data_IF_916047215023
#
_entry.id   IF_916047215023
#
_cell.length_a   1.000
_cell.length_b   1.000
_cell.length_c   1.000
_cell.angle_alpha   90.00
_cell.angle_beta   90.00
_cell.angle_gamma   90.00
#
_symmetry.space_group_name_H-M   'P 1'
#
loop_
_entity.id
_entity.type
_entity.pdbx_description
1 polymer ?
#
# COMPACT_ATOMS: atom_id res chain seq x y z
N UNK A 1 -10.64 -12.14 -27.16
CA UNK A 1 -11.76 -12.04 -26.09
C UNK A 1 -11.37 -12.25 -25.11
N UNK A 2 -10.63 -11.78 -23.97
CA UNK A 2 -9.96 -10.93 -22.71
C UNK A 2 -10.07 -12.31 -21.75
N UNK A 3 -9.26 -12.60 -21.44
CA UNK A 3 -9.13 -13.42 -20.15
C UNK A 3 -9.24 -12.41 -19.11
N UNK A 4 -10.50 -12.68 -18.21
CA UNK A 4 -10.76 -12.11 -17.01
C UNK A 4 -9.96 -12.29 -15.85
N UNK A 5 -9.05 -11.75 -15.57
CA UNK A 5 -8.23 -11.45 -14.37
C UNK A 5 -9.32 -12.22 -13.11
N UNK A 6 -8.81 -13.04 -12.89
CA UNK A 6 -9.81 -13.27 -11.44
C UNK A 6 -9.48 -13.07 -10.60
N UNK A 7 -10.62 -11.97 -9.98
CA UNK A 7 -10.76 -11.20 -8.60
C UNK A 7 -10.59 -12.04 -7.84
N UNK A 8 -9.46 -12.50 -7.16
CA UNK A 8 -9.41 -13.01 -5.94
C UNK A 8 -10.43 -12.55 -4.87
N UNK A 9 -11.29 -12.93 -4.83
CA UNK A 9 -12.80 -12.76 -4.32
C UNK A 9 -12.45 -13.59 -2.09
N UNK A 10 -12.23 -12.98 -1.40
CA UNK A 10 -12.01 -13.65 -0.44
C UNK A 10 -13.61 -13.48 0.89
N UNK A 11 -13.99 -14.34 1.17
CA UNK A 11 -15.28 -13.69 2.17
C UNK A 11 -14.65 -14.44 3.52
N UNK A 12 -15.13 -13.07 4.64
CA UNK A 12 -14.56 -13.09 5.58
C UNK A 12 -15.58 -12.75 6.64
N UNK A 13 -16.03 -13.59 7.71
CA UNK A 13 -16.60 -12.91 8.88
C UNK A 13 -15.66 -11.51 9.34
N UNK A 14 -16.02 -10.61 9.68
CA UNK A 14 -15.50 -9.46 10.54
C UNK A 14 -16.27 -9.21 11.99
N UNK A 15 -15.53 -9.41 12.59
CA UNK A 15 -15.72 -9.37 14.01
C UNK A 15 -15.62 -8.43 14.73
N UNK A 16 -15.92 -7.29 16.04
CA UNK A 16 -15.57 -6.50 16.72
C UNK A 16 -13.60 -6.75 17.12
N UNK A 17 -12.94 -6.19 17.08
CA UNK A 17 -11.86 -5.66 16.96
C UNK A 17 -10.78 -6.53 15.92
N UNK A 18 -11.65 -7.03 15.00
CA UNK A 18 -10.57 -7.34 14.04
C UNK A 18 -10.10 -5.88 13.04
N UNK A 19 -8.76 -6.10 12.58
CA UNK A 19 -8.23 -4.51 12.18
C UNK A 19 -7.79 -5.38 10.80
N UNK A 20 -8.08 -4.10 9.62
CA UNK A 20 -7.35 -4.31 8.20
C UNK A 20 -6.09 -3.32 8.23
N UNK A 21 -4.88 -3.61 7.93
CA UNK A 21 -3.64 -2.34 8.14
C UNK A 21 -3.61 -2.94 6.77
N UNK A 22 -3.49 -1.94 5.91
CA UNK A 22 -3.32 -1.69 4.59
C UNK A 22 -2.52 -0.61 4.43
N UNK A 23 -1.06 -0.95 3.04
CA UNK A 23 -0.03 0.08 3.14
C UNK A 23 -0.98 1.04 2.06
N UNK A 24 -0.14 2.16 2.15
CA UNK A 24 -0.43 3.50 0.90
C UNK A 24 -0.57 2.87 -0.33
N UNK A 25 -1.44 3.57 -1.19
CA UNK A 25 -1.99 2.93 -2.05
C UNK A 25 -2.30 1.55 -2.49
N UNK A 26 -2.16 0.33 -1.52
CA UNK A 26 -3.21 -0.80 -1.80
C UNK A 26 -4.37 -1.08 -2.22
N UNK A 27 -4.19 -1.36 -4.02
CA UNK A 27 -5.88 -1.54 -4.19
C UNK A 27 -6.12 -2.83 -3.72
N UNK A 28 -7.79 -2.25 -3.64
CA UNK A 28 -8.91 -3.70 -2.63
C UNK A 28 -10.09 -2.68 -2.96
N UNK A 29 -10.85 -3.71 -2.87
CA UNK A 29 -12.56 -3.22 -2.69
C UNK A 29 -13.25 -4.53 -1.69
N UNK A 30 -13.77 -3.66 -1.49
CA UNK A 30 -14.82 -4.58 0.00
C UNK A 30 -15.89 -4.64 -0.55
N UNK A 31 -16.76 -5.57 -0.10
CA UNK A 31 -18.54 -5.33 -0.02
C UNK A 31 -18.75 -6.22 1.24
N UNK A 32 -19.79 -5.00 1.84
CA UNK A 32 -20.38 -6.03 3.07
C UNK A 32 -22.04 -6.31 3.09
N UNK A 33 -22.12 -7.91 3.44
CA UNK A 33 -23.14 -8.14 3.05
C UNK A 33 -24.68 -7.60 3.81
N UNK A 34 -24.40 -6.10 4.58
CA UNK A 34 -25.21 -5.91 5.61
C UNK A 34 -24.33 -4.48 6.57
N UNK A 35 -25.52 -3.65 7.48
CA UNK A 35 -25.05 -2.82 7.89
C UNK A 35 -23.69 -3.24 8.46
N UNK A 36 -22.18 -1.92 8.08
CA UNK A 36 -21.06 -2.49 9.43
C UNK A 36 -20.87 -0.92 9.62
N UNK A 37 -20.28 -0.70 10.71
CA UNK A 37 -19.61 0.15 11.45
C UNK A 37 -17.84 -0.13 11.95
N UNK A 38 -17.23 0.57 11.41
CA UNK A 38 -15.87 0.48 11.13
C UNK A 38 -14.75 1.99 12.01
N UNK A 39 -13.87 2.30 12.26
CA UNK A 39 -13.07 3.34 13.07
C UNK A 39 -11.95 3.26 11.49
N UNK A 40 -12.21 4.19 10.54
CA UNK A 40 -11.21 4.38 9.73
C UNK A 40 -10.07 5.11 9.79
N UNK A 41 -9.17 4.52 10.61
CA UNK A 41 -7.45 5.56 10.87
C UNK A 41 -6.68 5.93 9.20
N UNK A 42 -6.73 6.99 8.92
CA UNK A 42 -5.49 7.50 7.72
C UNK A 42 -4.35 8.15 8.93
N UNK A 43 -3.03 7.30 8.64
CA UNK A 43 -2.15 8.22 9.28
C UNK A 43 -1.07 8.36 8.15
N UNK A 44 -1.12 10.04 8.28
CA UNK A 44 -0.43 10.92 7.17
C UNK A 44 0.97 10.58 7.13
N UNK A 45 1.81 10.70 5.78
CA UNK A 45 3.14 10.34 5.86
C UNK A 45 4.72 11.07 6.70
N UNK A 46 3.56 12.52 7.26
CA UNK A 46 4.85 13.44 8.01
C UNK A 46 4.64 11.95 9.43
N UNK A 47 3.59 11.91 9.78
CA UNK A 47 3.40 10.93 11.14
C UNK A 47 4.62 9.64 11.24
N UNK A 48 4.36 9.11 10.11
CA UNK A 48 4.94 8.13 9.79
C UNK A 48 6.40 7.95 10.04
N UNK A 49 7.04 9.62 8.96
CA UNK A 49 8.40 10.01 8.95
C UNK A 49 8.72 10.16 10.50
N UNK A 50 7.99 11.10 11.18
CA UNK A 50 8.11 11.44 12.38
C UNK A 50 8.27 10.07 13.35
N UNK A 51 7.52 8.97 13.43
CA UNK A 51 7.46 8.43 13.71
C UNK A 51 8.91 7.05 13.89
N UNK A 52 9.58 6.75 12.32
CA UNK A 52 10.96 6.53 12.00
C UNK A 52 11.60 7.06 12.67
N UNK A 53 11.99 8.38 12.50
CA UNK A 53 13.06 9.19 13.13
C UNK A 53 13.19 9.35 14.41
N UNK A 54 11.79 9.16 15.57
CA UNK A 54 12.18 8.74 16.78
C UNK A 54 12.19 7.57 17.33
N UNK A 55 12.56 6.73 16.30
CA UNK A 55 12.84 4.85 16.26
C UNK A 55 14.26 4.53 16.09
N UNK A 56 14.68 5.87 15.49
CA UNK A 56 15.91 5.69 14.57
C UNK A 56 16.02 4.68 13.63
N UNK A 57 15.04 4.22 12.99
CA UNK A 57 15.03 3.83 11.68
C UNK A 57 15.66 4.51 10.69
N UNK A 58 16.62 3.55 10.22
CA UNK A 58 17.10 4.17 9.20
C UNK A 58 16.29 4.65 7.93
N UNK A 59 16.82 5.77 6.76
CA UNK A 59 15.92 5.87 5.90
C UNK A 59 15.90 4.98 4.12
N UNK A 60 15.96 3.81 5.01
CA UNK A 60 15.48 2.77 3.91
C UNK A 60 14.04 3.06 3.96
N UNK A 61 13.90 1.98 2.72
CA UNK A 61 12.39 1.89 2.54
C UNK A 61 12.24 0.67 3.05
N UNK A 62 11.14 1.27 4.26
CA UNK A 62 10.36 0.44 4.94
C UNK A 62 8.36 0.48 4.40
N UNK A 63 8.55 -1.07 4.40
CA UNK A 63 7.49 -1.73 3.69
C UNK A 63 5.90 -2.39 4.68
N UNK A 64 4.94 -1.72 4.76
CA UNK A 64 3.97 -2.56 5.54
C UNK A 64 2.88 -3.50 4.68
N UNK A 65 3.57 -4.78 4.80
CA UNK A 65 2.34 -5.70 4.14
C UNK A 65 1.14 -5.65 4.44
N UNK A 66 -0.03 -5.28 3.56
CA UNK A 66 -1.53 -5.56 3.63
C UNK A 66 -1.93 -7.13 5.19
N UNK A 67 -1.99 -6.86 6.01
CA UNK A 67 -2.86 -7.73 6.86
C UNK A 67 -4.11 -7.44 6.94
N UNK A 68 -5.26 -8.35 6.95
CA UNK A 68 -6.74 -8.41 6.65
C UNK A 68 -7.09 -9.43 8.14
N UNK A 69 -8.27 -8.76 8.97
CA UNK A 69 -8.21 -9.57 10.18
C UNK A 69 -7.18 -9.89 11.20
N UNK A 70 -6.62 -8.47 11.63
CA UNK A 70 -5.38 -8.47 12.26
C UNK A 70 -6.09 -8.62 13.62
N UNK A 71 -5.33 -9.21 14.77
CA UNK A 71 -5.95 -8.60 16.61
C UNK A 71 -4.45 -8.34 17.03
N UNK A 72 -4.65 -7.19 17.37
CA UNK A 72 -3.56 -6.53 17.80
C UNK A 72 -4.07 -5.71 19.19
N UNK A 73 -4.25 -6.14 20.29
CA UNK A 73 -4.87 -5.21 20.95
C UNK A 73 -3.94 -3.37 21.41
N UNK A 74 -2.82 -3.79 21.35
CA UNK A 74 -2.59 -2.26 21.01
C UNK A 74 -2.88 -1.65 20.37
N UNK A 75 -3.39 -2.00 19.55
CA UNK A 75 -3.39 -0.94 18.12
C UNK A 75 -5.25 -0.76 18.21
N UNK A 76 -5.88 -1.68 18.97
CA UNK A 76 -7.28 -1.75 19.62
C UNK A 76 -7.15 -0.80 20.35
N UNK A 77 -6.46 -0.84 21.43
CA UNK A 77 -6.32 0.31 22.40
C UNK A 77 -6.71 1.97 21.94
N UNK A 78 -5.22 2.31 21.35
CA UNK A 78 -5.24 3.42 20.34
C UNK A 78 -6.23 3.85 19.36
N UNK A 79 -6.57 3.06 18.78
CA UNK A 79 -8.13 3.01 18.26
C UNK A 79 -8.67 3.70 18.84
N UNK A 80 -9.42 3.00 19.59
CA UNK A 80 -10.50 3.71 20.84
C UNK A 80 -10.22 4.95 21.33
N UNK A 81 -8.95 5.09 21.79
CA UNK A 81 -8.72 6.71 22.33
C UNK A 81 -8.90 7.47 21.28
N UNK A 82 -8.28 7.55 19.89
CA UNK A 82 -8.35 8.26 18.50
C UNK A 82 -9.67 8.19 18.31
N UNK A 83 -10.71 7.78 18.43
CA UNK A 83 -12.29 7.34 18.78
C UNK A 83 -13.07 8.07 19.53
N UNK A 84 -12.63 8.04 20.84
CA UNK A 84 -13.46 8.87 22.04
C UNK A 84 -12.32 10.46 21.56
N UNK A 85 -11.52 10.78 21.15
CA UNK A 85 -11.02 11.99 20.53
C UNK A 85 -12.11 13.05 19.60
N UNK A 86 -12.28 11.86 18.52
CA UNK A 86 -12.97 12.33 17.61
C UNK A 86 -14.43 12.58 18.08
N UNK A 87 -15.01 11.65 19.26
CA UNK A 87 -16.46 12.03 19.52
C UNK A 87 -16.45 13.13 20.50
N UNK A 88 -15.65 13.43 21.23
CA UNK A 88 -15.40 14.22 22.00
C UNK A 88 -15.69 15.94 21.76
N UNK A 89 -15.58 16.43 20.01
CA UNK A 89 -15.92 17.58 19.73
C UNK A 89 -15.14 18.58 19.81
N UNK A 90 -15.96 19.78 20.56
CA UNK A 90 -15.22 21.06 21.10
C UNK A 90 -14.09 20.51 22.48
N UNK A 91 -14.29 19.39 23.32
CA UNK A 91 -13.60 18.65 23.95
C UNK A 91 -12.04 18.21 23.71
N UNK A 92 -12.00 17.80 22.56
CA UNK A 92 -10.89 17.47 21.75
C UNK A 92 -9.53 18.32 21.97
N UNK A 93 -8.62 17.61 22.20
CA UNK A 93 -7.12 17.56 23.19
C UNK A 93 -6.31 17.42 21.17
N UNK A 94 -5.77 18.72 20.26
CA UNK A 94 -4.96 18.37 19.32
C UNK A 94 -3.78 17.47 19.09
N UNK A 95 -3.24 17.90 20.58
CA UNK A 95 -1.55 17.52 21.20
C UNK A 95 -2.23 15.98 21.90
N UNK A 96 -3.35 15.63 22.46
CA UNK A 96 -3.24 14.07 22.88
C UNK A 96 -3.58 13.10 21.32
N UNK A 97 -4.35 13.54 20.68
CA UNK A 97 -4.37 12.42 18.95
C UNK A 97 -3.47 12.82 18.75
N UNK A 98 -2.63 13.96 18.39
CA UNK A 98 -0.69 13.65 17.67
C UNK A 98 -0.65 12.69 18.38
N UNK A 99 -0.32 12.81 19.88
CA UNK A 99 0.68 12.16 20.70
C UNK A 99 0.12 10.65 20.31
N UNK A 100 -1.42 10.03 20.36
CA UNK A 100 -1.57 8.91 20.35
C UNK A 100 -1.31 8.33 18.83
N UNK A 101 -1.48 9.12 18.23
CA UNK A 101 -1.13 9.01 16.32
C UNK A 101 -0.07 8.39 16.38
N UNK A 102 0.78 9.05 17.11
CA UNK A 102 2.28 8.65 16.52
C UNK A 102 2.96 7.73 17.60
N UNK A 103 2.18 7.18 18.41
CA UNK A 103 2.65 5.95 19.02
C UNK A 103 2.15 4.82 18.33
N UNK A 104 0.75 5.13 17.84
CA UNK A 104 0.17 4.26 16.64
C UNK A 104 0.88 4.24 15.49
N UNK A 105 1.68 4.99 15.03
CA UNK A 105 2.71 4.75 14.15
C UNK A 105 4.06 4.23 13.88
N UNK A 106 4.37 4.45 15.33
CA UNK A 106 5.84 3.90 16.40
C UNK A 106 5.39 2.15 16.24
N UNK A 107 3.88 2.19 16.66
CA UNK A 107 3.74 0.43 17.37
C UNK A 107 4.07 -0.38 15.65
N UNK A 108 2.80 0.50 14.65
CA UNK A 108 2.48 -0.11 13.44
C UNK A 108 4.81 -0.56 12.50
N UNK A 109 5.37 0.59 12.84
CA UNK A 109 6.88 0.63 12.14
C UNK A 109 7.84 -0.66 12.85
N UNK A 110 7.34 -0.68 14.04
CA UNK A 110 8.01 -1.32 15.01
C UNK A 110 7.80 -2.80 14.74
N UNK A 111 6.41 -2.94 14.56
CA UNK A 111 5.66 -4.43 14.44
C UNK A 111 5.69 -5.32 13.05
N UNK A 112 5.18 -4.42 11.85
CA UNK A 112 4.64 -4.74 11.01
C UNK A 112 5.47 -4.08 9.70
N UNK A 113 6.11 -3.31 9.81
CA UNK A 113 7.14 -2.75 8.91
C UNK A 113 8.44 -3.79 8.44
N UNK A 114 8.50 -4.42 7.70
CA UNK A 114 9.93 -4.88 7.41
C UNK A 114 10.59 -3.95 6.10
N UNK A 115 11.82 -4.35 6.65
CA UNK A 115 12.70 -3.33 5.12
C UNK A 115 12.48 -4.15 3.87
N UNK A 116 11.71 -3.08 3.36
CA UNK A 116 11.48 -3.81 1.33
C UNK A 116 13.22 -4.31 1.26
N UNK A 117 12.92 -5.35 0.59
CA UNK A 117 13.77 -5.96 0.26
C UNK A 117 14.80 -5.04 -0.87
N UNK A 118 15.94 -4.80 -0.62
CA UNK A 118 16.62 -3.70 -2.08
C UNK A 118 15.88 -4.33 -3.63
N UNK A 119 15.14 -3.63 -3.65
CA UNK A 119 14.03 -3.89 -5.36
C UNK A 119 15.57 -3.99 -5.97
N UNK A 120 15.54 -5.23 -6.38
CA UNK A 120 17.02 -5.27 -7.55
C UNK A 120 16.45 -4.07 -8.04
N UNK A 121 17.95 -3.22 -8.10
CA UNK A 121 17.32 -1.59 -8.52
C UNK A 121 17.88 -1.54 -10.17
N UNK A 122 17.12 -2.27 -10.81
CA UNK A 122 17.66 -2.89 -12.20
C UNK A 122 16.55 -3.59 -12.22
N UNK A 123 15.09 -4.24 -11.96
CA UNK A 123 14.22 -5.21 -12.06
C UNK A 123 12.92 -4.26 -12.87
N UNK A 124 12.88 -3.40 -13.05
CA UNK A 124 11.85 -1.82 -13.63
C UNK A 124 12.64 -1.72 -15.01
N UNK A 125 11.63 -1.53 -16.01
CA UNK A 125 11.87 -0.01 -17.00
C UNK A 125 11.94 1.14 -16.16
N UNK A 126 12.60 1.92 -16.83
CA UNK A 126 12.90 3.51 -16.24
C UNK A 126 11.66 3.71 -16.95
N UNK A 127 11.33 5.25 -16.66
CA UNK A 127 9.61 6.03 -16.78
C UNK A 127 9.97 6.02 -17.99
N UNK A 128 11.12 6.59 -18.70
CA UNK A 128 11.19 6.89 -20.14
C UNK A 128 11.19 5.75 -21.05
N UNK A 129 11.82 4.47 -20.49
CA UNK A 129 11.42 3.24 -21.55
C UNK A 129 10.32 2.96 -21.50
N UNK A 130 9.49 2.89 -20.15
CA UNK A 130 8.03 2.58 -20.24
C UNK A 130 6.99 3.38 -21.17
N UNK A 131 7.52 4.64 -21.28
CA UNK A 131 6.92 5.98 -21.90
C UNK A 131 6.61 5.31 -23.64
N UNK A 132 7.86 5.42 -23.98
CA UNK A 132 8.09 4.66 -25.32
C UNK A 132 7.63 3.79 -25.92
N UNK A 133 7.44 2.71 -24.50
CA UNK A 133 6.68 1.31 -25.18
C UNK A 133 5.26 1.89 -25.12
N UNK A 134 4.71 2.40 -24.05
CA UNK A 134 3.04 2.68 -24.29
C UNK A 134 2.77 3.29 -25.47
N UNK A 135 3.80 4.63 -26.07
CA UNK A 135 3.71 5.62 -27.06
C UNK A 135 3.69 4.99 -28.00
N UNK A 136 4.24 3.68 -28.38
CA UNK A 136 4.47 2.33 -29.35
C UNK A 136 2.96 1.68 -29.55
N UNK A 137 2.52 1.30 -28.23
CA UNK A 137 1.37 0.30 -28.60
C UNK A 137 0.25 1.25 -28.53
N UNK A 138 0.15 2.78 -28.15
CA UNK A 138 -1.33 3.86 -28.49
C UNK A 138 -0.96 3.81 -29.82
N UNK A 139 -0.30 4.09 -30.51
CA UNK A 139 0.32 4.43 -31.97
C UNK A 139 -0.15 3.44 -33.19
N UNK A 140 -0.18 1.80 -32.75
CA UNK A 140 -0.36 0.83 -33.06
C UNK A 140 -1.25 -0.31 -32.42
N UNK A 141 -2.42 0.53 -32.21
CA UNK A 141 -3.41 -0.46 -31.79
C UNK A 141 -3.93 -1.41 -32.31
N UNK A 142 -4.18 -1.29 -33.86
CA UNK A 142 -4.74 -2.26 -34.57
C UNK A 142 -3.81 -3.34 -35.52
N UNK A 143 -2.80 -3.08 -35.09
CA UNK A 143 -1.79 -3.68 -35.57
C UNK A 143 -1.15 -5.24 -34.18
N UNK A 144 -0.63 -6.14 -34.79
CA UNK A 144 0.25 -6.90 -33.81
C UNK A 144 1.36 -6.72 -33.85
N UNK A 145 1.61 -6.65 -32.29
CA UNK A 145 2.99 -6.51 -31.47
C UNK A 145 3.51 -7.34 -31.01
N UNK A 146 4.63 -7.46 -31.45
CA UNK A 146 6.04 -8.68 -31.19
C UNK A 146 6.44 -8.22 -29.62
N UNK A 147 6.55 -9.16 -28.96
CA UNK A 147 7.88 -8.77 -27.76
C UNK A 147 8.71 -7.87 -28.20
N UNK A 148 9.97 -8.26 -29.24
CA UNK A 148 10.78 -7.90 -29.87
C UNK A 148 11.07 -6.60 -30.22
N UNK A 149 9.59 -6.37 -30.69
CA UNK A 149 9.35 -4.90 -30.92
C UNK A 149 9.56 -3.92 -29.66
N UNK A 150 8.95 -4.23 -28.55
CA UNK A 150 8.81 -3.53 -27.66
C UNK A 150 9.60 -3.50 -27.16
N UNK A 151 10.57 -4.85 -26.65
CA UNK A 151 12.21 -5.02 -25.92
C UNK A 151 13.04 -3.82 -26.71
N UNK A 152 13.19 -3.68 -28.22
CA UNK A 152 13.65 -2.87 -29.06
C UNK A 152 13.41 -1.23 -28.75
N UNK A 153 12.49 -0.82 -28.63
CA UNK A 153 11.70 0.45 -28.41
C UNK A 153 12.50 0.88 -27.07
N UNK A 154 12.23 -0.02 -25.92
CA UNK A 154 13.36 0.27 -24.54
C UNK A 154 14.03 0.08 -24.52
N UNK A 155 15.50 -0.53 -25.60
CA UNK A 155 16.31 -0.78 -25.67
C UNK A 155 17.11 -2.03 -25.05
N UNK A 156 16.30 -2.83 -25.48
CA UNK A 156 16.57 -3.95 -24.14
C UNK A 156 16.48 -5.10 -25.53
N UNK A 157 17.21 -6.49 -24.80
CA UNK A 157 16.76 -7.84 -25.65
C UNK A 157 15.37 -8.24 -25.01
N UNK A 158 14.75 -8.88 -26.15
CA UNK A 158 13.56 -9.53 -25.39
C UNK A 158 13.49 -10.17 -24.28
N UNK A 159 14.69 -11.10 -24.09
CA UNK A 159 15.06 -11.78 -22.06
C UNK A 159 15.04 -10.81 -21.21
N UNK A 160 15.69 -9.75 -21.62
CA UNK A 160 15.60 -8.93 -20.45
C UNK A 160 14.26 -7.90 -20.66
N UNK A 161 13.96 -8.01 -21.34
CA UNK A 161 12.30 -7.12 -21.02
C UNK A 161 11.21 -7.57 -20.53
N UNK A 162 11.22 -8.77 -21.30
CA UNK A 162 10.14 -9.83 -20.34
C UNK A 162 10.17 -9.12 -18.82
N UNK A 163 10.97 -10.01 -17.75
CA UNK A 163 10.85 -9.65 -16.50
C UNK A 163 10.71 -7.88 -15.96
N UNK A 164 11.18 -7.37 -16.83
CA UNK A 164 11.19 -6.16 -16.48
C UNK A 164 9.93 -4.80 -17.08
N UNK A 165 8.82 -5.54 -17.90
CA UNK A 165 7.63 -4.98 -18.22
C UNK A 165 6.63 -5.65 -17.13
N UNK A 166 6.97 -7.32 -16.60
CA UNK A 166 6.18 -7.89 -15.92
C UNK A 166 6.03 -6.95 -14.35
N UNK A 167 7.11 -6.88 -13.80
CA UNK A 167 7.31 -5.87 -12.63
C UNK A 167 6.45 -4.89 -12.80
#
# INVERSE_FOLDING_TARGET
MGGLRRRLVQDRLQREGDIDLLPAGAAGAWEDEGPARFLLLRLAPALMRSAAEGLGLASGRLEIAPRLQLRDPRIAHLGWALKAELEAGAESDPLYADSIGLALAAHLLRRYAAPMPAAASGQALSRRQLARVLELIEARLDQRLTLAELAATAGLSPSHFKPLFKA
#
